data_IF_557157359691
#
_entry.id   IF_557157359691
#
_cell.length_a   1.000
_cell.length_b   1.000
_cell.length_c   1.000
_cell.angle_alpha   90.00
_cell.angle_beta   90.00
_cell.angle_gamma   90.00
#
_symmetry.space_group_name_H-M   'P 1'
#
loop_
_entity.id
_entity.type
_entity.pdbx_description
1 polymer ?
#
# COMPACT_ATOMS: atom_id res chain seq x y z
N UNK A 1 23.39 39.04 -59.13
CA UNK A 1 22.34 39.41 -58.63
C UNK A 1 22.81 39.67 -57.35
N UNK A 2 22.78 41.19 -57.04
CA UNK A 2 23.27 41.91 -55.87
C UNK A 2 22.54 41.71 -54.40
N UNK A 3 23.08 41.39 -53.46
CA UNK A 3 23.01 42.26 -52.39
C UNK A 3 21.94 42.44 -51.31
N UNK A 4 21.63 42.03 -50.19
CA UNK A 4 21.25 42.49 -48.92
C UNK A 4 21.90 43.49 -48.51
N UNK A 5 21.66 44.76 -47.85
CA UNK A 5 21.88 45.40 -46.87
C UNK A 5 20.88 46.36 -46.26
N UNK A 6 20.24 45.79 -44.79
CA UNK A 6 19.54 46.95 -43.39
C UNK A 6 20.88 48.58 -43.82
N UNK A 7 19.24 48.98 -43.34
CA UNK A 7 19.35 49.53 -41.70
C UNK A 7 17.85 50.13 -41.10
N UNK A 8 17.79 50.08 -40.33
CA UNK A 8 17.01 50.43 -39.10
C UNK A 8 16.62 52.41 -39.44
N UNK A 9 14.98 52.72 -38.99
CA UNK A 9 15.18 53.77 -38.32
C UNK A 9 13.96 54.12 -37.44
N UNK A 10 14.29 54.64 -36.06
CA UNK A 10 12.90 55.23 -35.08
C UNK A 10 12.00 56.38 -35.65
N UNK A 11 11.03 56.23 -34.55
CA UNK A 11 10.34 57.49 -34.35
C UNK A 11 9.52 57.37 -33.25
N UNK A 12 9.96 57.33 -31.73
CA UNK A 12 9.45 58.88 -31.27
C UNK A 12 8.55 59.08 -30.49
N UNK A 13 8.92 59.03 -29.08
CA UNK A 13 8.25 60.29 -27.86
C UNK A 13 6.57 59.81 -27.32
N UNK A 14 7.08 59.94 -25.93
CA UNK A 14 6.75 61.02 -24.91
C UNK A 14 6.95 60.47 -23.53
N UNK A 15 7.61 60.99 -22.83
CA UNK A 15 7.19 60.53 -21.24
C UNK A 15 6.33 61.48 -20.91
N UNK A 16 4.92 60.88 -20.16
CA UNK A 16 4.74 61.90 -19.03
C UNK A 16 3.85 60.47 -17.92
N UNK A 17 3.89 60.59 -16.79
CA UNK A 17 3.27 59.77 -15.60
C UNK A 17 1.78 60.22 -15.56
N UNK A 18 1.09 59.00 -14.70
CA UNK A 18 0.31 59.37 -13.58
C UNK A 18 -0.29 58.04 -13.47
N UNK A 19 -0.33 58.06 -11.71
CA UNK A 19 -0.11 56.80 -11.48
C UNK A 19 -2.44 56.36 -11.20
N UNK A 20 -2.75 55.66 -11.62
CA UNK A 20 -4.25 55.41 -11.09
C UNK A 20 -4.00 53.83 -11.29
N UNK A 21 -4.17 52.87 -10.70
CA UNK A 21 -4.98 52.37 -9.39
C UNK A 21 -5.97 51.48 -9.48
N UNK A 22 -5.39 50.01 -9.66
CA UNK A 22 -6.64 49.20 -9.97
C UNK A 22 -5.92 47.99 -9.26
N UNK A 23 -6.22 47.41 -7.68
CA UNK A 23 -5.68 46.25 -7.47
C UNK A 23 -6.78 45.35 -7.82
N UNK A 24 -5.81 44.35 -8.58
CA UNK A 24 -6.90 43.08 -9.32
C UNK A 24 -6.09 42.16 -8.39
N UNK A 25 -7.34 41.74 -7.24
CA UNK A 25 -6.46 40.68 -6.26
C UNK A 25 -7.01 39.43 -6.95
N UNK A 26 -5.77 38.90 -7.57
CA UNK A 26 -5.66 37.64 -8.56
C UNK A 26 -5.66 36.51 -6.77
N UNK A 27 -6.79 36.26 -6.59
CA UNK A 27 -6.87 35.28 -4.75
C UNK A 27 -6.29 33.97 -6.19
N UNK A 28 -4.86 33.41 -6.45
CA UNK A 28 -4.58 32.16 -6.35
C UNK A 28 -4.95 31.24 -5.30
N UNK A 29 -6.39 30.45 -4.87
CA UNK A 29 -6.54 29.20 -4.41
C UNK A 29 -5.57 28.87 -4.70
N UNK A 30 -4.00 28.79 -3.78
CA UNK A 30 -3.73 27.63 -3.36
C UNK A 30 -4.49 26.21 -2.72
N UNK A 31 -4.74 25.47 -3.62
CA UNK A 31 -5.92 24.49 -2.66
C UNK A 31 -4.29 23.74 -1.97
N UNK A 32 -4.81 23.42 -1.32
CA UNK A 32 -3.60 23.09 -0.40
C UNK A 32 -3.20 21.67 -0.42
N UNK A 33 -2.30 21.23 -0.90
CA UNK A 33 -1.41 20.08 -1.81
C UNK A 33 -1.69 19.01 -0.18
N UNK A 34 -1.07 19.76 0.72
CA UNK A 34 -1.15 19.10 2.04
C UNK A 34 -3.11 18.73 2.27
N UNK A 35 -3.95 18.56 1.85
CA UNK A 35 -5.35 18.47 2.49
C UNK A 35 -5.75 17.00 1.27
N UNK A 36 -5.24 17.15 0.15
CA UNK A 36 -5.47 16.11 -0.81
C UNK A 36 -4.26 14.76 -0.25
N UNK A 37 -3.25 15.02 -0.18
CA UNK A 37 -2.60 14.05 0.81
C UNK A 37 -2.45 13.53 1.98
N UNK A 38 -3.47 14.48 2.87
CA UNK A 38 -4.37 13.92 3.88
C UNK A 38 -5.19 13.03 3.81
N UNK A 39 -5.91 13.80 2.64
CA UNK A 39 -7.42 12.91 2.20
C UNK A 39 -6.47 11.68 1.34
N UNK A 40 -5.79 11.53 1.07
CA UNK A 40 -5.33 10.52 -0.01
C UNK A 40 -4.82 9.27 1.10
N UNK A 41 -4.27 10.08 2.40
CA UNK A 41 -3.64 8.76 3.44
C UNK A 41 -5.09 8.14 4.23
N UNK A 42 -6.00 8.47 3.66
CA UNK A 42 -7.16 8.16 4.96
C UNK A 42 -8.28 7.39 3.65
N UNK A 43 -7.66 6.86 2.95
CA UNK A 43 -8.24 5.63 1.66
C UNK A 43 -7.17 4.27 1.95
N UNK A 44 -6.25 4.62 1.83
CA UNK A 44 -5.13 3.14 1.70
C UNK A 44 -4.34 3.57 0.30
N UNK A 45 -3.38 2.49 0.62
CA UNK A 45 -2.75 2.33 -0.83
C UNK A 45 -4.00 1.83 -1.95
N UNK A 46 -3.19 1.86 -3.31
CA UNK A 46 -4.03 2.23 -4.40
C UNK A 46 -4.13 0.63 -4.47
N UNK A 47 -5.20 -0.50 -4.44
CA UNK A 47 -5.06 -1.68 -5.18
C UNK A 47 -6.15 -2.03 -6.08
N UNK A 48 -5.11 -2.46 -7.37
CA UNK A 48 -5.93 -2.81 -8.81
C UNK A 48 -6.75 -4.32 -8.59
N UNK A 49 -8.05 -4.24 -7.97
CA UNK A 49 -9.09 -5.27 -8.17
C UNK A 49 -8.59 -6.35 -9.11
N UNK A 50 -9.40 -7.55 -9.05
CA UNK A 50 -9.24 -8.63 -9.89
C UNK A 50 -10.25 -8.56 -11.44
N UNK A 51 -11.25 -7.42 -11.26
CA UNK A 51 -11.85 -7.23 -12.53
C UNK A 51 -10.89 -6.34 -13.17
N UNK A 52 -10.07 -5.49 -12.57
CA UNK A 52 -9.28 -4.23 -13.16
C UNK A 52 -7.65 -4.87 -14.22
N UNK A 53 -7.09 -6.36 -13.28
CA UNK A 53 -6.44 -6.52 -13.99
C UNK A 53 -6.67 -7.53 -14.14
N UNK A 54 -7.80 -8.32 -14.75
CA UNK A 54 -8.49 -9.38 -16.13
C UNK A 54 -8.01 -10.67 -15.42
N UNK A 55 -8.63 -10.52 -14.30
CA UNK A 55 -8.71 -12.20 -13.28
C UNK A 55 -9.84 -12.87 -14.30
N UNK A 56 -9.32 -14.21 -14.30
CA UNK A 56 -10.66 -14.85 -14.70
C UNK A 56 -11.54 -15.53 -13.43
N UNK A 57 -12.70 -15.89 -13.66
CA UNK A 57 -13.74 -16.83 -12.80
C UNK A 57 -12.55 -17.26 -11.64
N UNK A 58 -12.78 -17.60 -10.60
CA UNK A 58 -12.62 -18.75 -9.82
C UNK A 58 -13.52 -20.08 -10.15
N UNK A 59 -12.47 -21.05 -10.24
CA UNK A 59 -13.16 -22.57 -10.59
C UNK A 59 -14.33 -23.09 -9.70
N UNK A 60 -14.67 -22.27 -8.30
CA UNK A 60 -15.74 -22.37 -7.20
C UNK A 60 -15.73 -21.30 -6.44
N UNK A 61 -16.86 -20.63 -5.93
CA UNK A 61 -17.04 -19.86 -5.04
C UNK A 61 -16.25 -19.77 -4.15
N UNK A 62 -15.73 -18.71 -3.75
CA UNK A 62 -14.59 -18.30 -2.65
C UNK A 62 -15.26 -18.49 -1.35
N UNK A 63 -14.52 -18.93 -0.38
CA UNK A 63 -15.41 -18.73 0.92
C UNK A 63 -14.97 -17.62 1.51
N UNK A 64 -15.94 -16.87 1.89
CA UNK A 64 -15.48 -15.79 3.31
C UNK A 64 -16.06 -15.86 4.64
N UNK A 65 -15.09 -16.12 5.46
CA UNK A 65 -15.18 -16.15 6.84
C UNK A 65 -16.03 -14.86 7.48
N UNK A 66 -16.40 -15.30 8.48
CA UNK A 66 -17.26 -14.28 9.83
C UNK A 66 -16.70 -13.63 10.45
N UNK A 67 -15.13 -14.41 10.11
CA UNK A 67 -13.86 -13.65 11.47
C UNK A 67 -12.94 -13.15 10.56
N UNK A 68 -12.52 -11.74 11.15
CA UNK A 68 -11.58 -10.55 10.60
C UNK A 68 -10.29 -11.59 10.69
N UNK A 69 -9.38 -11.65 9.94
CA UNK A 69 -8.16 -11.99 9.97
C UNK A 69 -6.96 -12.22 11.35
N UNK A 70 -6.07 -12.53 11.81
CA UNK A 70 -5.50 -12.46 13.00
C UNK A 70 -3.85 -11.91 12.81
N UNK A 71 -3.25 -11.85 11.12
CA UNK A 71 -2.27 -11.66 11.41
C UNK A 71 -1.86 -12.30 9.47
N UNK A 72 -0.57 -11.21 9.45
CA UNK A 72 -0.63 -10.96 7.88
C UNK A 72 0.36 -11.99 7.92
N UNK A 73 0.64 -12.60 6.84
CA UNK A 73 1.77 -13.29 6.27
C UNK A 73 2.39 -12.89 4.94
N UNK A 74 3.76 -12.72 5.26
CA UNK A 74 4.55 -11.89 3.85
C UNK A 74 5.41 -13.46 3.59
N UNK A 75 5.43 -13.17 1.58
CA UNK A 75 5.77 -14.32 0.95
C UNK A 75 6.77 -13.69 -0.12
N UNK A 76 7.90 -14.16 -0.42
CA UNK A 76 7.83 -13.81 -1.89
C UNK A 76 7.36 -14.70 -3.19
N UNK A 77 7.40 -14.51 -4.20
CA UNK A 77 6.80 -15.29 -5.18
C UNK A 77 7.79 -16.30 -5.55
N UNK A 78 8.28 -16.06 -5.31
CA UNK A 78 10.04 -17.16 -5.96
C UNK A 78 10.24 -16.76 -7.18
N UNK A 79 9.89 -15.99 -8.00
CA UNK A 79 10.16 -15.60 -9.54
C UNK A 79 11.46 -14.81 -9.75
N UNK A 80 11.85 -14.96 -11.10
CA UNK A 80 13.18 -14.06 -11.30
C UNK A 80 12.65 -12.50 -10.93
N UNK A 81 14.01 -11.82 -9.92
CA UNK A 81 13.67 -10.14 -10.18
C UNK A 81 13.99 -9.89 -11.01
N UNK A 82 13.27 -9.52 -12.13
CA UNK A 82 13.07 -8.85 -13.48
C UNK A 82 13.38 -6.87 -13.21
N UNK A 83 13.74 -6.48 -14.46
CA UNK A 83 14.33 -5.25 -14.21
C UNK A 83 12.75 -4.38 -14.89
N UNK A 84 12.13 -5.33 -15.37
CA UNK A 84 10.35 -4.32 -16.05
C UNK A 84 9.85 -3.94 -14.67
N UNK A 85 9.85 -2.58 -14.04
CA UNK A 85 8.85 -1.76 -13.55
C UNK A 85 7.34 -1.28 -13.41
N UNK A 86 7.01 -1.66 -14.71
CA UNK A 86 5.35 -0.93 -15.41
C UNK A 86 4.21 -1.74 -14.68
N UNK A 87 3.29 -0.93 -14.49
CA UNK A 87 2.32 -1.45 -14.30
C UNK A 87 1.69 -2.79 -15.04
N UNK A 88 2.17 -3.03 -16.34
CA UNK A 88 1.57 -3.95 -17.66
C UNK A 88 2.21 -5.06 -16.72
N UNK A 89 3.32 -4.83 -16.44
CA UNK A 89 4.06 -6.28 -15.51
C UNK A 89 3.19 -6.58 -14.50
N UNK A 90 3.10 -5.96 -13.18
CA UNK A 90 2.40 -6.41 -12.23
C UNK A 90 1.33 -7.01 -12.70
N UNK A 91 -0.08 -6.10 -13.91
CA UNK A 91 -0.81 -6.74 -14.23
C UNK A 91 -0.57 -8.57 -14.76
N UNK A 92 0.48 -8.56 -15.61
CA UNK A 92 0.60 -10.19 -16.14
C UNK A 92 1.43 -10.96 -15.55
N UNK A 93 2.28 -10.36 -14.05
CA UNK A 93 2.24 -11.45 -12.90
C UNK A 93 1.29 -11.81 -12.29
N UNK A 94 0.09 -10.79 -11.83
CA UNK A 94 -0.88 -11.18 -11.39
C UNK A 94 -1.93 -12.74 -12.35
N UNK A 95 -2.05 -12.03 -13.59
CA UNK A 95 -2.52 -13.31 -14.65
C UNK A 95 -1.35 -14.83 -14.49
N UNK A 96 -0.41 -14.59 -14.53
CA UNK A 96 0.83 -15.68 -14.53
C UNK A 96 0.39 -16.15 -13.16
N UNK A 97 0.24 -15.80 -12.01
CA UNK A 97 0.32 -16.51 -10.64
C UNK A 97 -0.84 -16.86 -10.27
N UNK A 98 -2.32 -16.24 -11.46
CA UNK A 98 -3.30 -16.77 -11.18
C UNK A 98 -3.48 -18.62 -12.08
N UNK A 99 -2.80 -18.22 -13.05
CA UNK A 99 -3.00 -19.46 -14.35
C UNK A 99 -2.27 -20.38 -13.34
N UNK A 100 -1.08 -20.09 -12.70
CA UNK A 100 -0.41 -21.43 -11.88
C UNK A 100 -1.17 -22.14 -11.01
N UNK A 101 -1.61 -21.24 -9.86
CA UNK A 101 -1.65 -21.55 -8.86
C UNK A 101 -3.56 -22.66 -9.49
N UNK A 102 -4.50 -22.19 -10.46
CA UNK A 102 -5.32 -22.86 -11.25
C UNK A 102 -5.23 -24.30 -12.14
N UNK A 103 -4.33 -23.94 -12.95
CA UNK A 103 -4.00 -24.82 -13.99
C UNK A 103 -3.07 -25.71 -13.10
N UNK A 104 -2.00 -25.55 -12.67
CA UNK A 104 -1.08 -26.23 -12.33
C UNK A 104 -1.24 -26.62 -11.07
N UNK A 105 -1.51 -25.95 -10.00
CA UNK A 105 -1.83 -26.34 -8.70
C UNK A 105 -3.55 -27.26 -8.14
N UNK A 106 -4.10 -27.08 -8.83
CA UNK A 106 -5.49 -27.49 -9.13
C UNK A 106 -6.33 -26.25 -8.14
N UNK A 107 -6.00 -25.29 -8.10
CA UNK A 107 -6.63 -24.08 -6.54
C UNK A 107 -7.89 -23.78 -7.24
N UNK A 108 -8.96 -23.36 -6.36
CA UNK A 108 -9.99 -22.84 -6.63
C UNK A 108 -9.47 -21.17 -7.59
N UNK A 109 -8.83 -20.38 -6.96
CA UNK A 109 -8.19 -18.99 -7.59
C UNK A 109 -6.55 -19.10 -6.77
N UNK A 110 -5.95 -17.88 -7.02
CA UNK A 110 -4.96 -17.42 -6.42
C UNK A 110 -4.90 -17.43 -4.73
N UNK A 111 -3.57 -18.45 -4.16
CA UNK A 111 -3.63 -18.66 -3.12
C UNK A 111 -3.41 -17.77 -1.73
N UNK A 112 -3.05 -16.50 -2.19
CA UNK A 112 -2.65 -15.07 -1.70
C UNK A 112 -3.72 -14.01 -1.98
N UNK A 113 -4.24 -13.18 -0.95
CA UNK A 113 -4.64 -12.15 -0.83
C UNK A 113 -4.07 -11.12 -1.85
N UNK A 114 -3.00 -10.37 -1.67
CA UNK A 114 -2.31 -9.32 -2.48
C UNK A 114 -0.88 -9.47 -3.00
N UNK A 115 -0.92 -9.34 -4.10
CA UNK A 115 0.70 -9.19 -4.58
C UNK A 115 1.10 -8.22 -5.15
N UNK A 116 2.28 -7.85 -4.21
CA UNK A 116 3.07 -6.74 -4.23
C UNK A 116 4.06 -6.72 -5.60
N UNK A 117 4.12 -5.73 -6.77
CA UNK A 117 5.07 -6.11 -7.96
C UNK A 117 6.36 -5.30 -7.85
N UNK A 118 7.72 -5.73 -8.13
CA UNK A 118 8.37 -5.16 -8.29
C UNK A 118 8.59 -3.33 -8.30
N UNK A 119 7.51 -3.15 -9.43
CA UNK A 119 7.41 -1.82 -9.60
C UNK A 119 6.83 -0.85 -8.50
N UNK A 120 6.09 -1.88 -6.98
CA UNK A 120 5.17 -1.32 -5.77
C UNK A 120 3.65 -1.20 -6.51
N UNK A 121 3.54 -1.67 -7.39
CA UNK A 121 1.88 -1.43 -7.90
C UNK A 121 1.02 -2.82 -6.82
N UNK A 122 0.46 -3.16 -6.20
CA UNK A 122 -0.85 -4.03 -5.28
C UNK A 122 -1.65 -4.37 -6.14
N UNK A 123 -1.67 -5.57 -6.57
CA UNK A 123 -2.81 -6.40 -7.21
C UNK A 123 -3.56 -7.63 -6.38
N UNK A 124 -4.75 -7.03 -5.82
CA UNK A 124 -6.07 -8.01 -5.39
C UNK A 124 -5.45 -9.71 -5.96
N UNK A 125 -5.21 -10.54 -5.24
CA UNK A 125 -5.31 -12.07 -5.58
C UNK A 125 -6.60 -12.39 -5.49
N UNK A 126 -6.40 -13.29 -4.36
CA UNK A 126 -7.85 -14.26 -4.59
C UNK A 126 -9.01 -13.51 -4.17
N UNK A 127 -10.26 -13.43 -5.04
CA UNK A 127 -11.10 -12.63 -5.78
C UNK A 127 -12.05 -12.47 -4.47
N UNK A 128 -12.64 -11.24 -3.75
CA UNK A 128 -12.99 -10.67 -3.08
C UNK A 128 -11.88 -9.91 -1.45
N UNK A 129 -10.95 -10.16 -1.94
CA UNK A 129 -10.09 -9.63 -0.88
C UNK A 129 -10.12 -8.39 -0.86
N UNK A 130 -10.34 -8.06 -1.63
CA UNK A 130 -10.31 -6.33 -1.70
C UNK A 130 -11.17 -5.88 -0.91
N UNK A 131 -12.60 -6.46 -1.10
CA UNK A 131 -14.12 -5.98 -0.69
C UNK A 131 -14.21 -6.15 0.68
N UNK A 132 -13.75 -7.42 1.56
CA UNK A 132 -13.76 -7.49 2.18
C UNK A 132 -12.44 -6.90 3.37
N UNK A 133 -11.45 -6.42 2.91
CA UNK A 133 -10.19 -5.49 3.58
C UNK A 133 -11.28 -3.76 3.48
N UNK A 134 -12.18 -3.65 2.35
CA UNK A 134 -12.50 -2.81 2.40
C UNK A 134 -13.59 -2.42 3.27
N UNK A 135 -14.53 -3.73 3.88
CA UNK A 135 -14.96 -3.71 4.81
C UNK A 135 -14.91 -3.84 6.18
N UNK A 136 -13.61 -4.51 6.18
CA UNK A 136 -12.29 -4.60 8.04
C UNK A 136 -13.52 -5.37 8.54
N UNK A 137 -14.17 -6.38 8.44
CA UNK A 137 -14.92 -7.43 9.43
C UNK A 137 -14.84 -8.66 9.14
N UNK A 138 -14.69 -8.99 7.88
CA UNK A 138 -14.11 -10.51 7.77
C UNK A 138 -13.10 -10.83 6.70
N UNK A 139 -12.61 -12.36 6.61
CA UNK A 139 -11.93 -12.31 4.86
C UNK A 139 -12.12 -13.48 4.21
N UNK A 140 -11.47 -13.12 3.42
CA UNK A 140 -11.41 -14.54 1.93
C UNK A 140 -10.53 -15.86 2.59
N UNK A 141 -10.79 -16.99 3.06
CA UNK A 141 -10.17 -18.36 3.34
C UNK A 141 -9.61 -18.50 2.22
N UNK A 142 -7.89 -18.39 2.42
CA UNK A 142 -6.51 -18.15 1.21
C UNK A 142 -6.22 -19.43 1.43
N UNK A 143 -5.46 -19.97 0.70
CA UNK A 143 -4.16 -20.69 0.27
C UNK A 143 -3.07 -21.04 0.14
N UNK A 144 -2.25 -20.42 0.59
CA UNK A 144 -1.13 -19.93 1.25
C UNK A 144 -0.01 -19.99 1.87
N UNK A 145 -0.81 -20.96 3.04
CA UNK A 145 0.14 -20.79 4.86
C UNK A 145 -0.90 -21.71 5.16
N UNK A 146 -0.32 -23.14 5.24
CA UNK A 146 -1.19 -24.54 5.58
C UNK A 146 -1.04 -24.21 7.29
N UNK A 147 -2.47 -24.68 7.69
CA UNK A 147 -2.68 -24.73 8.88
C UNK A 147 -3.25 -22.89 9.32
N UNK A 148 -2.80 -22.00 8.57
CA UNK A 148 -3.16 -20.56 8.91
C UNK A 148 -3.88 -19.80 7.88
N UNK A 149 -4.41 -20.79 6.75
CA UNK A 149 -5.44 -20.63 5.71
C UNK A 149 -6.73 -19.38 6.11
N UNK A 150 -6.89 -19.96 7.37
CA UNK A 150 -8.01 -19.38 7.75
C UNK A 150 -8.41 -17.84 9.18
N UNK A 151 -7.47 -17.79 8.93
CA UNK A 151 -7.21 -16.25 10.12
C UNK A 151 -5.82 -15.48 9.85
N UNK A 152 -5.20 -15.65 8.28
CA UNK A 152 -4.06 -15.10 7.84
C UNK A 152 -4.45 -14.00 6.36
N UNK A 153 -4.02 -13.15 6.55
CA UNK A 153 -3.87 -12.18 5.22
C UNK A 153 -2.62 -12.92 4.75
N UNK A 154 -2.78 -13.25 3.27
CA UNK A 154 -1.29 -13.40 2.66
C UNK A 154 -1.07 -12.31 1.84
N UNK A 155 0.24 -11.97 1.54
CA UNK A 155 0.85 -10.55 1.02
C UNK A 155 2.37 -11.26 0.08
N UNK A 156 2.58 -11.71 -1.24
CA UNK A 156 3.28 -12.06 -2.14
C UNK A 156 3.87 -10.89 -2.39
N UNK A 157 5.07 -10.83 -2.33
CA UNK A 157 6.33 -9.46 -2.91
C UNK A 157 6.86 -10.06 -4.36
N UNK A 158 6.87 -9.97 -5.29
CA UNK A 158 7.45 -10.30 -6.47
C UNK A 158 8.37 -10.16 -6.25
N UNK A 159 9.33 -11.29 -6.57
CA UNK A 159 10.75 -12.00 -6.86
C UNK A 159 11.39 -13.14 -5.82
N UNK A 160 12.43 -13.05 -5.74
CA UNK A 160 13.11 -13.97 -4.70
C UNK A 160 14.54 -13.52 -4.06
N UNK A 161 14.21 -12.90 -2.68
CA UNK A 161 14.73 -12.47 -1.99
C UNK A 161 15.84 -13.25 -0.78
N UNK A 162 16.02 -14.49 -1.01
CA UNK A 162 17.02 -15.28 -0.40
C UNK A 162 18.71 -14.62 -0.55
N UNK A 163 19.05 -13.87 -1.39
CA UNK A 163 20.51 -13.39 -1.50
C UNK A 163 20.24 -11.59 -1.52
N UNK A 164 19.09 -11.54 -1.79
CA UNK A 164 19.42 -9.76 -2.82
C UNK A 164 18.22 -9.39 -1.87
N UNK A 165 18.04 -8.04 -1.32
CA UNK A 165 16.89 -7.20 -0.87
C UNK A 165 16.13 -7.05 -2.03
N UNK A 166 14.64 -6.35 -1.15
CA UNK A 166 13.48 -6.40 -2.61
C UNK A 166 14.03 -4.66 -2.77
N UNK A 167 13.09 -4.19 -3.92
CA UNK A 167 13.51 -2.89 -3.82
C UNK A 167 13.04 -1.70 -3.14
N UNK A 168 13.25 -0.73 -2.78
CA UNK A 168 13.18 0.39 -1.45
C UNK A 168 11.37 0.38 -2.05
N UNK A 169 11.14 0.68 -3.06
CA UNK A 169 9.81 0.58 -3.61
C UNK A 169 8.91 -0.27 -3.33
N UNK A 170 9.53 -1.09 -3.72
CA UNK A 170 8.33 -2.65 -2.75
C UNK A 170 8.25 -2.57 -1.64
N UNK A 171 9.27 -2.34 -1.10
CA UNK A 171 9.47 -2.25 0.46
C UNK A 171 8.23 -1.91 1.12
N UNK A 172 8.44 0.11 0.65
CA UNK A 172 7.33 0.71 1.01
C UNK A 172 6.31 0.50 0.99
N UNK A 173 5.73 -0.05 -0.35
CA UNK A 173 4.57 -0.88 -0.86
C UNK A 173 3.94 -1.60 0.68
N UNK A 174 4.96 -2.43 0.73
CA UNK A 174 4.37 -3.90 1.48
C UNK A 174 4.37 -2.55 2.97
N UNK A 175 5.49 -2.16 3.16
CA UNK A 175 4.48 -1.37 4.90
C UNK A 175 3.89 -0.91 4.74
N UNK A 176 2.91 0.12 3.41
CA UNK A 176 1.95 0.71 3.30
C UNK A 176 0.50 -0.01 3.45
N UNK A 177 0.72 -1.30 2.14
CA UNK A 177 -0.42 -2.30 2.33
C UNK A 177 -0.66 -2.85 3.95
N UNK A 178 0.81 -3.68 4.90
CA UNK A 178 0.87 -3.75 6.21
C UNK A 178 -0.76 -3.01 6.91
N UNK A 179 0.37 -1.49 7.51
CA UNK A 179 -0.39 -0.32 7.76
C UNK A 179 -2.02 -0.32 7.08
N UNK A 180 -2.39 -0.11 6.79
CA UNK A 180 -3.35 0.05 6.05
C UNK A 180 -4.47 -1.44 6.61
N UNK A 181 -4.12 -2.69 5.98
CA UNK A 181 -4.70 -4.06 6.90
C UNK A 181 -4.57 -4.01 8.41
N UNK A 182 -3.78 -3.39 9.02
CA UNK A 182 -3.80 -3.24 10.41
C UNK A 182 -4.91 -2.19 11.01
N UNK A 183 -4.65 -1.35 10.25
CA UNK A 183 -5.97 -0.39 10.74
C UNK A 183 -7.33 -0.91 10.16
N UNK A 184 -7.53 -1.58 9.30
CA UNK A 184 -8.44 -2.39 8.66
C UNK A 184 -9.07 -3.47 9.99
N UNK A 185 -8.51 -3.94 10.35
CA UNK A 185 -9.04 -4.80 11.09
C UNK A 185 -8.51 -5.28 12.99
N UNK A 186 -7.71 -3.86 12.95
CA UNK A 186 -7.11 -3.72 14.78
C UNK A 186 -6.32 -4.63 14.39
N UNK A 187 -5.35 -4.94 13.30
CA UNK A 187 -4.30 -5.90 14.07
C UNK A 187 -3.09 -5.58 14.16
N UNK A 188 -2.01 -5.90 15.54
CA UNK A 188 -1.09 -5.20 16.16
C UNK A 188 0.16 -5.91 15.17
N UNK A 189 0.78 -4.61 14.54
CA UNK A 189 2.08 -4.96 13.77
C UNK A 189 3.27 -6.33 14.34
N UNK A 190 2.90 -6.68 15.30
CA UNK A 190 3.64 -7.62 15.80
C UNK A 190 3.59 -8.56 15.53
N UNK A 191 1.76 -8.91 14.39
CA UNK A 191 1.48 -10.11 14.12
C UNK A 191 1.42 -10.07 12.44
N UNK A 192 2.55 -9.40 12.16
CA UNK A 192 3.29 -9.51 10.77
C UNK A 192 4.08 -10.88 10.63
N UNK A 193 4.32 -12.09 10.51
CA UNK A 193 5.22 -12.91 9.92
C UNK A 193 5.24 -13.38 8.56
N UNK A 194 6.60 -13.86 8.79
CA UNK A 194 7.10 -14.57 7.13
C UNK A 194 6.21 -16.07 7.12
N UNK A 195 5.85 -16.79 5.60
CA UNK A 195 5.65 -17.99 5.11
C UNK A 195 6.54 -19.11 6.15
N UNK A 196 7.45 -18.87 6.46
CA UNK A 196 8.72 -19.88 7.51
C UNK A 196 8.88 -20.06 8.50
N UNK A 197 7.44 -19.25 9.10
CA UNK A 197 7.15 -19.52 10.84
C UNK A 197 6.29 -19.86 10.80
N UNK A 198 5.62 -20.41 9.98
CA UNK A 198 4.24 -21.60 10.00
C UNK A 198 4.63 -23.04 9.31
N UNK A 199 5.48 -22.90 8.11
CA UNK A 199 5.53 -24.01 7.57
C UNK A 199 7.44 -24.17 6.95
N UNK A 200 7.24 -25.46 6.91
CA UNK A 200 8.82 -25.55 6.45
C UNK A 200 9.28 -25.08 4.74
N UNK A 201 9.76 -23.97 4.84
CA UNK A 201 10.02 -23.53 3.38
C UNK A 201 11.04 -22.07 3.47
N UNK A 202 11.65 -21.57 2.32
CA UNK A 202 12.88 -20.92 2.62
C UNK A 202 11.63 -19.66 2.40
N UNK A 203 10.68 -19.80 2.05
CA UNK A 203 10.01 -18.01 1.59
C UNK A 203 9.84 -17.52 3.34
N UNK A 204 9.89 -16.15 3.52
CA UNK A 204 9.91 -15.06 1.68
C UNK A 204 11.21 -14.79 1.85
N UNK A 205 12.40 -15.79 1.80
CA UNK A 205 13.77 -15.83 1.72
C UNK A 205 14.74 -14.86 2.45
N UNK A 206 15.74 -15.52 3.11
CA UNK A 206 16.20 -14.58 3.95
C UNK A 206 16.55 -13.52 4.14
N UNK A 207 16.60 -12.37 3.44
CA UNK A 207 16.50 -11.11 3.04
C UNK A 207 15.46 -10.21 3.31
N UNK A 208 13.96 -10.90 2.65
CA UNK A 208 13.01 -10.30 3.04
C UNK A 208 12.77 -10.59 4.31
N UNK A 209 13.05 -11.99 4.84
CA UNK A 209 12.68 -11.89 6.58
C UNK A 209 13.52 -11.60 7.11
N UNK A 210 14.72 -11.39 7.11
CA UNK A 210 15.76 -10.58 7.81
C UNK A 210 15.01 -9.09 7.90
N UNK A 211 14.54 -8.75 7.20
CA UNK A 211 13.67 -7.35 7.18
C UNK A 211 12.56 -6.96 8.18
N UNK A 212 11.84 -7.97 8.71
CA UNK A 212 10.26 -7.98 9.12
C UNK A 212 10.40 -7.30 10.65
N UNK A 213 11.50 -7.44 11.28
CA UNK A 213 11.63 -6.94 12.67
C UNK A 213 11.28 -4.97 12.22
N UNK A 214 11.92 -4.37 11.47
CA UNK A 214 11.73 -3.29 10.66
C UNK A 214 10.86 -3.06 10.27
N UNK A 215 10.25 -4.31 9.75
CA UNK A 215 8.91 -3.77 9.05
C UNK A 215 7.62 -3.74 10.05
N UNK A 216 7.57 -4.31 10.78
CA UNK A 216 6.68 -4.36 12.39
C UNK A 216 6.73 -3.32 12.49
N UNK A 217 8.32 -1.94 13.03
CA UNK A 217 8.77 -0.79 13.51
C UNK A 217 7.99 0.16 12.42
N UNK A 218 8.33 -0.10 11.06
CA UNK A 218 7.83 1.33 10.49
C UNK A 218 6.49 1.57 9.72
N UNK A 219 5.68 0.18 10.56
CA UNK A 219 4.40 -0.44 9.93
C UNK A 219 3.76 0.61 11.71
N UNK A 220 4.32 0.25 12.76
CA UNK A 220 3.80 0.26 13.52
C UNK A 220 3.85 2.42 13.80
N UNK A 221 4.95 3.12 13.49
CA UNK A 221 4.95 4.15 12.97
C UNK A 221 4.22 4.57 11.94
N UNK A 222 3.61 4.51 11.15
CA UNK A 222 2.38 4.63 10.06
C UNK A 222 1.02 4.28 10.63
N UNK A 223 1.00 3.13 11.35
CA UNK A 223 -0.69 2.92 11.72
C UNK A 223 -0.48 4.27 13.46
N UNK A 224 0.55 4.37 14.47
CA UNK A 224 0.48 5.75 15.02
C UNK A 224 0.30 7.20 14.40
N UNK A 225 1.31 7.61 13.39
CA UNK A 225 0.73 8.59 13.03
C UNK A 225 -0.61 8.73 12.45
N UNK A 226 -1.04 8.00 11.97
CA UNK A 226 -2.57 8.10 11.56
C UNK A 226 -3.62 8.11 12.84
N UNK A 227 -3.44 7.21 13.69
CA UNK A 227 -4.20 7.32 14.90
C UNK A 227 -3.47 8.29 16.28
N UNK A 228 -2.83 8.96 15.85
CA UNK A 228 -2.91 10.60 16.89
C UNK A 228 -3.48 10.80 17.38
N UNK A 229 -4.65 11.26 16.46
CA UNK A 229 -5.83 12.37 16.98
C UNK A 229 -6.64 11.41 17.25
N UNK A 230 -7.01 10.61 17.44
CA UNK A 230 -7.94 9.46 17.96
C UNK A 230 -7.97 8.74 19.62
N UNK A 231 -6.33 9.57 19.65
CA UNK A 231 -6.12 9.09 21.59
C UNK A 231 -6.74 9.93 22.41
N UNK A 232 -6.99 9.37 23.28
CA UNK A 232 -8.08 10.21 24.30
C UNK A 232 -6.69 11.93 24.69
N UNK A 233 -7.46 12.33 25.13
CA UNK A 233 -6.79 14.40 25.41
C UNK A 233 -5.17 13.72 26.63
N UNK A 234 -5.70 13.04 27.79
CA UNK A 234 -5.14 12.12 28.92
C UNK A 234 -4.11 11.70 28.70
N UNK A 235 -4.20 10.97 27.39
CA UNK A 235 -3.17 9.35 27.24
C UNK A 235 -2.27 10.42 26.38
N UNK A 236 -2.54 11.13 25.66
CA UNK A 236 -1.60 12.14 24.56
C UNK A 236 -0.92 13.24 25.62
N UNK A 237 -1.36 13.81 26.35
CA UNK A 237 -1.36 14.48 27.69
C UNK A 237 0.46 14.01 28.47
N UNK A 238 0.30 12.64 28.76
CA UNK A 238 1.04 11.81 29.73
C UNK A 238 2.18 10.83 28.65
N UNK A 239 1.85 10.75 27.14
CA UNK A 239 3.20 10.39 26.46
C UNK A 239 3.74 11.61 26.41
N UNK A 240 5.35 11.35 26.41
CA UNK A 240 6.13 12.46 26.45
C UNK A 240 7.18 12.12 24.82
N UNK A 241 7.14 10.82 24.14
CA UNK A 241 7.87 10.91 23.32
C UNK A 241 7.04 11.69 21.91
N UNK A 242 7.51 10.96 20.45
CA UNK A 242 7.38 11.92 19.09
C UNK A 242 5.61 10.97 19.04
N UNK A 243 5.03 11.51 18.41
CA UNK A 243 3.16 11.45 17.95
C UNK A 243 3.90 10.26 17.08
N UNK A 244 4.76 10.15 16.77
CA UNK A 244 4.59 9.05 15.92
C UNK A 244 5.06 7.38 16.38
N UNK A 245 5.61 7.66 17.43
CA UNK A 245 6.24 6.86 18.32
C UNK A 245 5.00 6.33 19.55
N UNK A 246 3.60 5.71 19.19
CA UNK A 246 3.00 5.62 20.18
C UNK A 246 3.82 4.03 21.01
N UNK A 247 3.42 4.11 22.15
CA UNK A 247 3.87 2.87 22.76
C UNK A 247 3.21 1.76 22.55
N UNK A 248 3.67 0.77 22.74
CA UNK A 248 2.35 -0.80 22.19
C UNK A 248 1.23 -1.09 22.51
N UNK A 249 1.16 -0.72 23.75
CA UNK A 249 -0.35 -0.83 24.49
C UNK A 249 -0.96 -0.02 24.05
N UNK A 250 -0.96 1.65 23.62
CA UNK A 250 -1.58 2.76 23.50
C UNK A 250 -1.99 2.02 21.85
N UNK A 251 -1.05 1.64 21.10
CA UNK A 251 -1.21 1.40 19.75
C UNK A 251 -2.49 0.38 19.62
N UNK A 252 -2.09 -0.95 20.47
CA UNK A 252 -3.15 -1.98 20.51
C UNK A 252 -4.59 -1.28 21.20
N UNK A 253 -4.50 -0.47 21.96
CA UNK A 253 -5.98 0.34 22.67
C UNK A 253 -6.20 1.20 21.43
N UNK A 254 -5.87 1.91 20.77
CA UNK A 254 -6.25 2.96 19.75
C UNK A 254 -6.87 2.00 18.03
N UNK A 255 -5.88 0.37 18.23
CA UNK A 255 -6.46 -0.30 17.08
C UNK A 255 -8.06 -0.85 17.65
N UNK A 256 -8.05 -0.68 18.79
CA UNK A 256 -9.05 -2.05 19.41
C UNK A 256 -10.53 -1.20 19.78
N UNK A 257 -10.42 0.23 19.85
CA UNK A 257 -11.25 1.37 20.07
C UNK A 257 -12.24 1.06 18.88
N UNK A 258 -13.48 0.96 18.87
CA UNK A 258 -14.71 1.27 17.70
C UNK A 258 -14.25 2.59 17.22
N UNK A 259 -14.27 2.79 15.46
CA UNK A 259 -14.67 3.87 15.27
C UNK A 259 -15.66 4.36 15.18
N UNK A 260 -15.63 5.65 15.97
CA UNK A 260 -17.00 5.93 15.47
C UNK A 260 -17.60 5.84 14.62
N UNK A 261 -18.65 5.51 13.85
CA UNK A 261 -19.13 6.00 12.22
C UNK A 261 -19.90 7.54 12.00
N UNK A 262 -18.80 8.44 11.83
CA UNK A 262 -19.89 9.36 11.26
C UNK A 262 -20.44 8.74 10.22
#
# INVERSE_FOLDING_TARGET
>A
MRAEITPSQLRRVTRRMLLSGALALGATAAWPRATAARAAAATGPEIIGCDAWGARPPAEPVVVLDTPPQRIIVHHTATANVEDYSRQRALALARAIQNYHMDMQGWIDTGQHFTISRGAFVTEGRHRSLDELTAGARQVRSAHCVGQNNVSVGIENEGTYTSVEPPAKQYQALVELCAHICRRYGLPPSEIHGHRDFNQTACPGDRLYALLPRLRQDVALKVGEELWDTIGQEDRERWTGPSEYLPADLLEQALRTPRRRS
#
